data_IF_517732253219
#
_entry.id   IF_517732253219
#
_cell.length_a   1.000
_cell.length_b   1.000
_cell.length_c   1.000
_cell.angle_alpha   90.00
_cell.angle_beta   90.00
_cell.angle_gamma   90.00
#
_symmetry.space_group_name_H-M   'P 1'
#
loop_
_entity.id
_entity.type
_entity.pdbx_description
1 polymer ?
#
# COMPACT_ATOMS: atom_id res chain seq x y z
N UNK A 1 -16.76 18.62 -21.95
CA UNK A 1 -17.87 19.27 -21.60
C UNK A 1 -18.64 18.80 -20.73
N UNK A 2 -19.00 20.26 -19.81
CA UNK A 2 -19.89 19.59 -18.75
C UNK A 2 -21.35 19.97 -18.94
N UNK A 3 -22.28 19.35 -17.86
CA UNK A 3 -23.65 19.98 -18.50
C UNK A 3 -24.15 19.86 -16.64
N UNK A 4 -25.64 20.68 -16.80
CA UNK A 4 -26.12 20.58 -15.55
C UNK A 4 -26.97 19.52 -15.50
N UNK A 5 -27.74 19.22 -14.29
CA UNK A 5 -28.78 18.42 -14.16
C UNK A 5 -30.04 18.75 -13.97
N UNK A 6 -31.30 18.34 -14.24
CA UNK A 6 -32.49 19.06 -14.05
C UNK A 6 -32.78 18.29 -12.47
N UNK A 7 -32.66 18.45 -11.01
CA UNK A 7 -32.78 17.58 -10.28
C UNK A 7 -34.64 16.57 -10.47
N UNK A 8 -35.36 17.37 -10.47
CA UNK A 8 -36.81 16.88 -10.15
C UNK A 8 -36.83 15.85 -11.84
N UNK A 9 -36.29 15.95 -12.82
CA UNK A 9 -36.15 14.83 -13.68
C UNK A 9 -35.34 14.22 -14.35
N UNK A 10 -33.70 14.45 -13.70
CA UNK A 10 -32.65 13.20 -13.86
C UNK A 10 -32.27 13.61 -15.23
N UNK A 11 -33.09 14.83 -16.46
CA UNK A 11 -32.88 14.74 -17.69
C UNK A 11 -31.35 16.03 -17.59
N UNK A 12 -30.51 15.86 -18.68
CA UNK A 12 -29.36 16.78 -19.22
C UNK A 12 -29.82 17.91 -19.52
N UNK A 13 -29.91 19.31 -18.60
CA UNK A 13 -29.91 20.93 -19.29
C UNK A 13 -29.37 20.67 -20.71
N UNK A 14 -30.05 21.40 -21.60
CA UNK A 14 -30.04 21.72 -22.90
C UNK A 14 -28.40 22.72 -23.01
N UNK A 15 -27.09 22.42 -23.29
CA UNK A 15 -26.14 23.21 -23.43
C UNK A 15 -25.02 23.10 -22.40
N UNK A 16 -23.81 23.22 -22.90
CA UNK A 16 -22.82 23.06 -22.41
C UNK A 16 -22.83 24.21 -21.04
N UNK A 17 -22.90 23.80 -19.82
CA UNK A 17 -22.60 24.59 -18.67
C UNK A 17 -20.99 25.37 -18.47
N UNK A 18 -21.32 26.80 -18.40
CA UNK A 18 -20.33 27.46 -17.96
C UNK A 18 -20.05 28.84 -17.32
N UNK A 19 -21.28 28.61 -16.42
CA UNK A 19 -21.45 29.58 -15.52
C UNK A 19 -20.79 28.94 -13.56
N UNK A 20 -20.47 29.66 -12.86
CA UNK A 20 -19.70 29.61 -11.47
C UNK A 20 -20.38 27.99 -10.56
N UNK A 21 -19.54 27.90 -9.98
CA UNK A 21 -20.16 26.96 -8.92
C UNK A 21 -21.91 27.43 -8.14
N UNK A 22 -22.42 26.64 -8.18
CA UNK A 22 -24.13 26.89 -7.88
C UNK A 22 -24.43 25.86 -6.66
N UNK A 23 -24.94 26.45 -5.51
CA UNK A 23 -25.55 25.68 -4.78
C UNK A 23 -26.85 24.78 -5.31
N UNK A 24 -26.59 23.56 -4.65
CA UNK A 24 -27.85 22.06 -5.17
C UNK A 24 -26.83 21.78 -6.49
N UNK A 25 -26.38 22.41 -7.44
CA UNK A 25 -26.02 22.25 -8.90
C UNK A 25 -25.74 20.52 -8.64
N UNK A 26 -25.85 20.16 -9.71
CA UNK A 26 -25.31 18.48 -9.87
C UNK A 26 -24.60 18.68 -11.66
N UNK A 27 -23.29 18.35 -11.84
CA UNK A 27 -22.76 18.80 -12.69
C UNK A 27 -22.29 17.03 -13.51
N UNK A 28 -22.32 17.30 -14.77
CA UNK A 28 -22.78 15.63 -15.60
C UNK A 28 -21.02 15.82 -16.48
N UNK A 29 -20.50 14.68 -16.82
CA UNK A 29 -19.68 15.02 -17.39
C UNK A 29 -17.99 15.52 -16.71
N UNK A 30 -17.51 16.97 -18.16
CA UNK A 30 -16.32 17.47 -17.46
C UNK A 30 -15.01 16.67 -16.79
N UNK A 31 -13.97 18.01 -16.43
CA UNK A 31 -13.10 16.88 -16.37
C UNK A 31 -12.20 17.15 -14.70
N UNK A 32 -11.36 16.59 -14.20
CA UNK A 32 -10.71 16.81 -13.10
C UNK A 32 -9.97 18.17 -12.57
N UNK A 33 -9.84 19.12 -14.05
CA UNK A 33 -9.53 20.37 -13.96
C UNK A 33 -10.93 21.19 -13.36
N UNK A 34 -11.71 20.89 -14.06
CA UNK A 34 -13.23 22.12 -13.72
C UNK A 34 -13.22 21.77 -12.09
N UNK A 35 -13.03 20.50 -11.87
CA UNK A 35 -13.26 20.32 -10.56
C UNK A 35 -12.10 21.71 -9.46
N UNK A 36 -10.69 21.05 -9.70
CA UNK A 36 -10.02 21.94 -9.41
C UNK A 36 -10.57 24.12 -9.32
N UNK A 37 -10.48 24.09 -10.80
CA UNK A 37 -10.81 25.53 -10.74
C UNK A 37 -12.32 26.01 -10.19
N UNK A 38 -13.22 25.34 -10.07
CA UNK A 38 -14.61 25.28 -9.31
C UNK A 38 -14.23 25.37 -7.67
N UNK A 39 -13.20 24.47 -7.32
CA UNK A 39 -13.36 24.23 -5.77
C UNK A 39 -11.98 25.72 -5.24
N UNK A 40 -11.18 25.97 -6.00
CA UNK A 40 -10.55 26.91 -6.09
C UNK A 40 -9.08 26.03 -5.37
N UNK A 41 -8.62 25.01 -5.65
CA UNK A 41 -8.04 23.92 -5.12
C UNK A 41 -6.98 23.65 -6.27
N UNK A 42 -5.99 23.50 -5.54
CA UNK A 42 -4.73 22.52 -6.26
C UNK A 42 -4.81 20.65 -5.99
N UNK A 43 -4.21 19.48 -6.64
CA UNK A 43 -4.23 18.49 -6.94
C UNK A 43 -3.56 18.05 -5.03
N UNK A 44 -2.43 18.39 -4.81
CA UNK A 44 -2.26 18.34 -3.27
C UNK A 44 -2.75 18.31 -2.65
N UNK A 45 -3.83 19.32 -2.25
CA UNK A 45 -5.26 19.75 -1.15
C UNK A 45 -6.52 18.94 -1.36
N UNK A 46 -6.30 18.13 -2.73
CA UNK A 46 -7.70 17.15 -2.95
C UNK A 46 -6.90 15.60 -2.34
N UNK A 47 -7.81 15.07 -1.28
CA UNK A 47 -7.75 13.74 -1.49
C UNK A 47 -8.98 12.90 -2.10
N UNK A 48 -8.29 11.92 -2.99
CA UNK A 48 -9.55 11.17 -3.82
C UNK A 48 -9.89 10.01 -3.14
N UNK A 49 -11.00 9.75 -3.19
CA UNK A 49 -11.53 8.01 -2.37
C UNK A 49 -12.50 7.31 -3.39
N UNK A 50 -11.38 6.23 -3.57
CA UNK A 50 -12.20 5.17 -4.55
C UNK A 50 -11.71 3.94 -4.46
N UNK A 51 -12.28 2.37 -5.23
CA UNK A 51 -11.86 1.59 -5.46
C UNK A 51 -11.78 1.09 -6.50
N UNK A 52 -11.20 1.70 -7.67
CA UNK A 52 -11.12 1.87 -8.61
C UNK A 52 -9.58 1.98 -8.84
N UNK A 53 -8.54 1.30 -8.98
CA UNK A 53 -7.25 1.56 -9.24
C UNK A 53 -6.41 1.88 -10.20
N UNK A 54 -7.29 1.69 -11.28
CA UNK A 54 -6.96 2.29 -12.79
C UNK A 54 -7.55 3.66 -12.47
N UNK A 55 -8.40 3.89 -12.87
CA UNK A 55 -9.53 5.09 -13.24
C UNK A 55 -9.70 5.99 -12.10
N UNK A 56 -9.86 5.52 -10.54
CA UNK A 56 -9.89 6.32 -9.72
C UNK A 56 -8.01 6.95 -9.41
N UNK A 57 -7.56 5.99 -8.66
CA UNK A 57 -6.05 6.20 -8.25
C UNK A 57 -5.16 6.63 -9.09
N UNK A 58 -4.86 5.88 -10.01
CA UNK A 58 -3.65 6.06 -11.03
C UNK A 58 -3.50 7.41 -11.77
N UNK A 59 -4.87 7.26 -12.36
CA UNK A 59 -5.32 8.39 -12.98
C UNK A 59 -4.96 9.75 -12.34
N UNK A 60 -5.79 9.34 -10.89
CA UNK A 60 -6.12 11.09 -10.83
C UNK A 60 -4.51 11.33 -9.84
N UNK A 61 -4.03 10.19 -9.64
CA UNK A 61 -2.19 10.60 -8.98
C UNK A 61 -1.44 11.20 -10.20
N UNK A 62 -1.20 10.26 -11.38
CA UNK A 62 -0.35 10.67 -12.40
C UNK A 62 -0.83 12.18 -13.04
N UNK A 63 -2.01 12.40 -13.46
CA UNK A 63 -2.48 13.28 -14.39
C UNK A 63 -2.42 14.68 -13.27
N UNK A 64 -3.16 14.67 -12.02
CA UNK A 64 -3.22 16.12 -11.47
C UNK A 64 -2.55 15.73 -10.16
N UNK A 65 -1.87 15.28 -9.81
CA UNK A 65 -1.15 14.51 -8.75
C UNK A 65 -1.83 14.77 -7.64
N UNK A 66 -3.46 14.31 -7.46
CA UNK A 66 -4.11 14.27 -6.01
C UNK A 66 -3.57 13.37 -5.51
N UNK A 67 -3.88 13.46 -4.01
CA UNK A 67 -3.83 12.55 -3.13
C UNK A 67 -4.83 11.39 -3.43
N UNK A 68 -4.60 10.64 -2.48
CA UNK A 68 -5.11 8.94 -3.05
C UNK A 68 -5.32 8.09 -2.13
N UNK A 69 -6.99 7.55 -1.88
CA UNK A 69 -6.98 6.72 -1.13
C UNK A 69 -8.00 5.31 -1.99
N UNK A 70 -7.26 4.70 -1.43
CA UNK A 70 -7.92 3.15 -2.02
C UNK A 70 -8.65 2.31 -1.13
N UNK A 71 -9.65 2.21 -1.68
CA UNK A 71 -11.16 1.17 -0.57
C UNK A 71 -10.71 -0.09 -1.11
N UNK A 72 -10.40 -1.13 -0.63
CA UNK A 72 -9.98 -2.34 -0.90
C UNK A 72 -11.09 -3.10 -0.21
N UNK A 73 -12.19 -3.63 -0.34
CA UNK A 73 -13.30 -4.16 0.29
C UNK A 73 -12.93 -5.72 0.87
N UNK A 74 -12.21 -5.97 -0.04
CA UNK A 74 -11.33 -7.63 0.44
C UNK A 74 -10.50 -7.76 1.76
N UNK A 75 -9.69 -6.42 1.59
CA UNK A 75 -8.53 -6.62 2.50
C UNK A 75 -9.14 -7.01 3.88
N UNK A 76 -10.39 -6.80 4.57
CA UNK A 76 -10.89 -7.16 5.81
C UNK A 76 -10.37 -9.20 6.08
N UNK A 77 -11.05 -9.50 4.78
CA UNK A 77 -11.20 -11.21 4.79
C UNK A 77 -9.10 -11.28 4.44
N UNK A 78 -8.70 -10.90 4.00
CA UNK A 78 -7.24 -10.94 3.44
C UNK A 78 -6.54 -10.95 4.96
N UNK A 79 -6.93 -9.65 5.80
CA UNK A 79 -6.27 -9.17 7.12
C UNK A 79 -6.35 -10.62 7.68
N UNK A 80 -7.85 -11.10 8.00
CA UNK A 80 -7.99 -11.92 8.94
C UNK A 80 -6.77 -13.45 8.59
N UNK A 81 -6.98 -14.20 6.91
CA UNK A 81 -6.37 -15.22 6.47
C UNK A 81 -4.85 -14.92 6.94
N UNK A 82 -4.11 -13.60 6.81
CA UNK A 82 -2.93 -13.39 7.05
C UNK A 82 -2.58 -13.69 8.63
N UNK A 83 -3.17 -12.87 9.05
CA UNK A 83 -3.02 -13.71 11.05
C UNK A 83 -3.35 -14.82 11.34
N UNK A 84 -3.97 -15.56 11.03
CA UNK A 84 -4.06 -17.03 11.35
C UNK A 84 -3.23 -18.02 10.16
N UNK A 85 -2.54 -17.42 9.32
CA UNK A 85 -1.87 -18.86 8.81
C UNK A 85 -0.86 -17.81 8.57
N UNK A 86 -0.31 -16.77 9.47
CA UNK A 86 1.29 -16.47 9.41
C UNK A 86 2.29 -17.25 9.79
N UNK A 87 2.51 -18.83 10.32
CA UNK A 87 3.03 -19.85 9.92
C UNK A 87 3.25 -20.46 8.91
N UNK A 88 2.79 -20.17 8.09
CA UNK A 88 2.88 -21.11 6.86
C UNK A 88 3.51 -20.13 5.70
N UNK A 89 3.07 -18.77 6.30
CA UNK A 89 4.20 -17.77 5.71
C UNK A 89 5.53 -17.39 6.04
N UNK A 90 5.86 -17.30 7.27
CA UNK A 90 6.89 -17.81 8.11
C UNK A 90 7.84 -18.89 7.71
N UNK A 91 7.01 -20.28 7.92
CA UNK A 91 7.66 -21.90 6.82
C UNK A 91 8.28 -21.69 5.60
N UNK A 92 7.69 -20.33 4.42
CA UNK A 92 7.66 -20.17 3.60
C UNK A 92 8.79 -19.13 3.53
N UNK A 93 8.77 -17.88 4.38
CA UNK A 93 10.25 -17.37 4.36
C UNK A 93 11.52 -17.96 4.52
N UNK A 94 11.48 -19.19 5.71
CA UNK A 94 12.56 -20.32 6.14
C UNK A 94 13.09 -20.93 4.83
N UNK A 95 12.31 -21.41 4.53
CA UNK A 95 12.76 -21.79 3.19
C UNK A 95 13.41 -20.84 1.93
N UNK A 96 13.09 -19.87 1.53
CA UNK A 96 13.62 -18.89 0.73
C UNK A 96 14.87 -18.56 1.26
N UNK A 97 15.33 -17.83 2.74
CA UNK A 97 16.57 -18.06 3.20
C UNK A 97 17.59 -19.32 3.18
N UNK A 98 16.96 -20.49 3.55
CA UNK A 98 17.46 -21.44 3.39
C UNK A 98 18.42 -21.72 1.81
N UNK A 99 17.35 -21.77 1.66
CA UNK A 99 17.86 -21.79 -0.41
C UNK A 99 19.02 -20.30 -0.58
N UNK A 100 18.73 -19.09 -0.11
CA UNK A 100 19.41 -18.35 -0.15
C UNK A 100 21.19 -18.92 0.57
N UNK A 101 21.14 -19.12 1.57
CA UNK A 101 22.59 -19.95 2.53
C UNK A 101 22.55 -20.68 1.40
N UNK A 102 22.51 -21.69 0.95
CA UNK A 102 22.76 -22.46 0.36
C UNK A 102 23.62 -21.80 -1.32
N UNK A 103 23.53 -21.10 -1.36
CA UNK A 103 24.10 -20.16 -2.60
C UNK A 103 25.22 -19.27 -1.90
N UNK A 104 25.19 -19.05 -0.81
CA UNK A 104 25.83 -17.73 -0.47
C UNK A 104 27.68 -18.52 -0.67
N UNK A 105 28.17 -19.34 0.10
CA UNK A 105 29.14 -19.60 -0.34
C UNK A 105 29.91 -19.91 -1.74
N UNK A 106 29.01 -19.85 -2.86
CA UNK A 106 29.44 -20.30 -4.06
C UNK A 106 29.78 -18.60 -5.01
N UNK A 107 31.20 -18.73 -5.89
CA UNK A 107 31.77 -18.01 -6.58
C UNK A 107 31.30 -18.29 -7.93
N UNK A 108 32.26 -17.17 -8.57
CA UNK A 108 31.96 -17.60 -9.81
C UNK A 108 33.19 -18.71 -10.86
N UNK A 109 33.71 -19.04 -9.93
CA UNK A 109 34.99 -20.56 -10.00
C UNK A 109 34.29 -21.43 -9.74
N UNK A 110 33.33 -21.23 -8.56
CA UNK A 110 32.34 -22.83 -8.66
C UNK A 110 31.69 -23.61 -9.52
N UNK A 111 32.31 -25.01 -9.99
CA UNK A 111 31.64 -25.23 -10.62
C UNK A 111 30.22 -26.57 -10.33
N UNK A 112 30.35 -26.94 -8.71
CA UNK A 112 29.48 -27.36 -8.40
C UNK A 112 27.96 -26.50 -8.29
N UNK A 113 27.00 -27.49 -8.58
CA UNK A 113 25.63 -26.79 -8.24
C UNK A 113 25.18 -27.30 -7.50
N UNK A 114 24.60 -26.55 -6.00
CA UNK A 114 24.15 -27.45 -4.84
C UNK A 114 22.77 -28.48 -5.15
N UNK A 115 22.09 -29.18 -5.13
CA UNK A 115 20.77 -29.65 -5.43
C UNK A 115 19.58 -29.19 -4.23
N UNK A 116 19.04 -28.43 -4.96
CA UNK A 116 18.03 -27.41 -4.50
C UNK A 116 16.49 -27.86 -4.71
N UNK A 117 16.54 -29.21 -5.80
CA UNK A 117 15.05 -29.88 -6.32
C UNK A 117 14.14 -30.35 -4.59
N UNK A 118 14.90 -30.70 -3.57
CA UNK A 118 13.75 -30.80 -2.88
C UNK A 118 13.58 -29.79 -1.61
N UNK A 119 13.84 -28.60 -1.56
CA UNK A 119 13.53 -27.18 -1.12
C UNK A 119 12.64 -26.49 -2.21
N UNK A 120 12.95 -26.71 -3.43
CA UNK A 120 12.22 -26.12 -4.63
C UNK A 120 10.59 -27.17 -4.42
N UNK A 121 10.70 -27.91 -4.40
CA UNK A 121 9.26 -28.71 -4.26
C UNK A 121 8.94 -28.27 -2.61
N UNK A 122 9.03 -27.87 -1.61
CA UNK A 122 8.46 -27.99 -0.40
C UNK A 122 8.30 -26.15 -0.45
N UNK A 123 9.09 -25.42 -1.07
CA UNK A 123 8.51 -23.85 -1.45
C UNK A 123 7.31 -23.93 -2.33
N UNK A 124 7.40 -24.63 -3.35
CA UNK A 124 5.94 -25.24 -4.40
C UNK A 124 5.09 -25.55 -3.23
N UNK A 125 4.66 -26.35 -2.59
CA UNK A 125 3.89 -27.19 -1.77
C UNK A 125 3.39 -26.38 -0.87
N UNK A 126 4.04 -25.65 -0.47
CA UNK A 126 3.93 -24.20 1.01
C UNK A 126 3.03 -22.95 0.28
N UNK A 127 3.43 -23.06 -0.54
CA UNK A 127 3.23 -21.76 -1.51
C UNK A 127 1.63 -22.33 -1.68
N UNK A 128 1.48 -23.11 -2.71
CA UNK A 128 0.16 -23.88 -2.63
C UNK A 128 -1.11 -24.30 -1.64
N UNK A 129 -0.37 -24.25 -0.44
CA UNK A 129 -1.71 -24.59 0.72
C UNK A 129 -1.46 -23.12 1.18
N UNK A 130 -0.82 -21.99 0.70
CA UNK A 130 -0.93 -20.86 1.34
C UNK A 130 -2.32 -20.05 0.38
N UNK A 131 -1.96 -20.09 -0.93
CA UNK A 131 -2.49 -19.60 -1.25
C UNK A 131 -3.75 -20.69 -1.63
N UNK A 132 -4.34 -21.78 -1.34
CA UNK A 132 -5.85 -22.25 -0.87
C UNK A 132 -6.53 -21.50 0.36
N UNK A 133 -5.28 -20.95 1.02
CA UNK A 133 -6.46 -20.58 2.17
C UNK A 133 -7.26 -19.08 1.95
N UNK A 134 -6.82 -18.26 0.81
CA UNK A 134 -7.60 -17.43 0.32
C UNK A 134 -8.58 -17.72 -0.61
N UNK A 135 -8.49 -18.44 -1.33
CA UNK A 135 -9.49 -19.42 -2.08
C UNK A 135 -8.60 -20.00 -3.63
N UNK A 136 -8.97 -20.55 -4.43
CA UNK A 136 -8.51 -20.71 -5.76
C UNK A 136 -7.94 -20.18 -6.66
N UNK A 137 -7.88 -18.73 -6.36
CA UNK A 137 -6.78 -18.05 -6.87
C UNK A 137 -5.86 -17.32 -6.45
N UNK A 138 -5.69 -17.72 -4.72
CA UNK A 138 -4.92 -17.06 -4.12
C UNK A 138 -5.53 -15.87 -3.61
N UNK A 139 -4.02 -14.97 -2.84
CA UNK A 139 -4.75 -13.52 -2.53
C UNK A 139 -4.40 -12.34 -3.41
N UNK A 140 -5.08 -11.42 -3.16
CA UNK A 140 -5.57 -10.51 -4.05
C UNK A 140 -3.53 -9.59 -4.07
N UNK A 141 -3.00 -10.13 -2.90
CA UNK A 141 -1.80 -9.21 -2.80
C UNK A 141 -0.79 -10.23 -3.18
N UNK A 142 -0.86 -11.46 -2.99
CA UNK A 142 1.18 -12.24 -3.14
C UNK A 142 0.14 -13.91 -3.85
N UNK A 143 1.35 -14.32 -4.52
CA UNK A 143 1.50 -15.71 -4.55
C UNK A 143 2.61 -15.99 -3.75
N UNK A 144 2.65 -17.13 -2.64
CA UNK A 144 3.77 -17.08 -2.28
C UNK A 144 4.59 -15.85 -1.66
N UNK A 145 5.89 -16.18 -1.79
CA UNK A 145 6.66 -14.43 -1.46
C UNK A 145 6.11 -13.73 -3.06
N UNK A 146 5.72 -14.27 -3.92
CA UNK A 146 5.78 -12.91 -5.13
C UNK A 146 4.32 -12.06 -5.00
N UNK A 147 4.80 -10.68 -4.93
CA UNK A 147 3.44 -9.92 -4.70
C UNK A 147 2.91 -9.81 -6.46
N UNK A 148 1.52 -9.55 -6.58
CA UNK A 148 0.73 -8.94 -7.61
C UNK A 148 0.90 -8.32 -7.80
N UNK A 149 0.30 -8.10 -9.41
CA UNK A 149 -0.02 -6.40 -10.24
C UNK A 149 -0.16 -5.40 -9.17
N UNK A 150 -1.36 -6.21 -9.06
CA UNK A 150 -2.06 -5.33 -8.11
C UNK A 150 -2.13 -4.60 -6.23
N UNK A 151 -0.91 -5.56 -6.37
CA UNK A 151 -0.23 -5.10 -4.85
C UNK A 151 0.66 -3.72 -5.18
N UNK A 152 1.34 -4.54 -6.36
CA UNK A 152 2.59 -3.10 -6.82
C UNK A 152 1.99 -1.96 -7.20
N UNK A 153 0.91 -2.13 -8.15
CA UNK A 153 -0.06 -0.73 -8.24
C UNK A 153 -0.60 0.30 -7.08
N UNK A 154 -0.99 -0.83 -6.22
CA UNK A 154 -1.36 -0.30 -4.81
C UNK A 154 -0.17 0.73 -3.92
N UNK A 155 0.75 0.05 -3.94
CA UNK A 155 2.13 0.71 -3.33
C UNK A 155 2.69 1.81 -3.81
N UNK A 156 2.67 1.53 -5.34
CA UNK A 156 3.12 2.45 -6.02
C UNK A 156 1.98 3.87 -6.12
N UNK A 157 1.00 3.75 -6.53
CA UNK A 157 0.16 4.68 -6.74
C UNK A 157 -1.48 5.68 -5.50
N UNK A 158 -1.48 4.48 -4.65
CA UNK A 158 -2.52 4.86 -3.43
C UNK A 158 -1.63 4.82 -1.85
N UNK A 159 -1.41 6.76 -1.65
CA UNK A 159 -0.98 6.77 -0.54
C UNK A 159 -1.33 6.47 0.83
N UNK A 160 -2.95 6.08 0.70
CA UNK A 160 -4.01 5.31 1.99
C UNK A 160 -4.56 4.09 1.03
N UNK A 161 -4.53 3.54 1.95
CA UNK A 161 -5.56 2.46 1.29
C UNK A 161 -6.02 1.88 2.64
N UNK A 162 -7.21 1.00 2.67
CA UNK A 162 -8.01 0.58 3.89
C UNK A 162 -9.48 -0.22 3.32
N UNK A 163 -9.85 -0.74 4.38
CA UNK A 163 -10.75 -2.23 4.02
C UNK A 163 -12.17 -0.94 4.05
N UNK A 164 -11.97 -0.26 4.41
CA UNK A 164 -13.41 0.87 4.25
C UNK A 164 -12.91 2.46 4.47
N UNK A 165 -13.19 3.74 3.69
CA UNK A 165 -13.18 4.86 4.44
C UNK A 165 -13.70 5.31 5.43
N UNK A 166 -14.60 4.35 6.08
CA UNK A 166 -14.97 4.77 7.07
C UNK A 166 -13.95 4.90 8.56
N UNK A 167 -12.49 4.01 7.74
CA UNK A 167 -11.51 4.21 9.23
C UNK A 167 -10.87 5.86 9.42
N UNK A 168 -11.33 6.77 8.65
CA UNK A 168 -11.01 7.78 9.13
C UNK A 168 -11.58 8.62 10.48
N UNK A 169 -12.82 7.55 10.42
CA UNK A 169 -13.78 8.18 11.78
C UNK A 169 -12.61 8.01 13.40
N UNK A 170 -11.81 6.90 12.82
CA UNK A 170 -10.89 6.69 14.03
C UNK A 170 -9.54 7.41 14.14
N UNK A 171 -9.08 8.83 13.18
CA UNK A 171 -8.41 9.57 13.56
C UNK A 171 -8.84 10.75 13.16
N UNK A 172 -7.96 11.79 14.04
CA UNK A 172 -8.22 13.29 14.22
C UNK A 172 -8.00 13.71 12.80
N UNK A 173 -8.84 15.28 12.47
CA UNK A 173 -8.71 16.04 10.98
C UNK A 173 -7.49 16.43 11.01
N UNK A 174 -6.78 16.41 11.60
CA UNK A 174 -5.27 16.97 12.03
C UNK A 174 -3.96 15.93 12.29
N UNK A 175 -4.68 14.71 12.11
CA UNK A 175 -3.28 13.35 11.98
C UNK A 175 -2.61 13.74 11.09
N UNK A 176 -1.03 13.18 10.98
CA UNK A 176 -0.22 12.70 10.16
C UNK A 176 -0.01 11.60 9.74
N UNK A 177 0.02 11.00 8.57
CA UNK A 177 0.23 9.93 8.47
C UNK A 177 1.44 9.65 8.27
N UNK A 178 2.06 8.57 8.61
CA UNK A 178 3.72 8.66 8.40
C UNK A 178 4.01 7.22 7.50
N UNK A 179 4.84 7.01 6.80
CA UNK A 179 5.27 5.90 5.99
C UNK A 179 6.91 6.07 6.10
N UNK A 180 7.30 4.92 6.66
CA UNK A 180 9.13 5.19 6.67
C UNK A 180 9.80 5.11 5.16
N UNK A 181 10.90 5.53 5.50
CA UNK A 181 11.66 6.60 4.30
C UNK A 181 12.29 5.21 3.42
N UNK A 182 11.88 5.28 2.06
CA UNK A 182 12.57 4.04 1.53
C UNK A 182 13.99 4.44 1.18
N UNK A 183 14.71 3.35 1.56
CA UNK A 183 16.11 3.48 1.14
C UNK A 183 16.47 2.62 0.12
N UNK A 184 17.40 2.90 -1.05
CA UNK A 184 18.07 2.40 -1.55
C UNK A 184 19.15 1.03 -1.61
N UNK A 185 19.21 -0.08 -1.40
CA UNK A 185 20.01 -1.04 -1.22
C UNK A 185 21.67 -0.54 -0.54
N UNK A 186 22.08 0.12 -1.32
CA UNK A 186 23.39 1.02 -1.08
C UNK A 186 23.20 2.13 0.18
N UNK A 187 22.25 2.63 0.58
CA UNK A 187 22.00 3.37 1.51
C UNK A 187 21.95 2.81 3.05
N UNK A 188 20.96 1.21 2.94
CA UNK A 188 21.27 0.67 3.87
C UNK A 188 22.66 -0.22 3.88
N UNK A 189 23.61 -0.15 3.46
CA UNK A 189 24.38 -1.08 3.83
C UNK A 189 25.83 0.02 4.49
N UNK A 190 25.19 1.18 4.54
CA UNK A 190 26.36 2.29 5.29
C UNK A 190 25.66 2.27 6.22
N UNK A 191 26.52 1.93 7.53
CA UNK A 191 25.63 2.23 9.09
C UNK A 191 26.59 3.67 9.06
N UNK A 192 25.37 4.80 9.74
CA UNK A 192 25.49 5.84 9.94
C UNK A 192 25.91 5.48 11.31
N UNK A 193 27.33 5.84 11.36
CA UNK A 193 27.66 5.93 13.21
C UNK A 193 27.06 7.71 13.52
N UNK A 194 26.35 7.38 14.54
CA UNK A 194 26.14 8.51 14.89
C UNK A 194 27.64 9.23 15.75
N UNK A 195 27.78 10.08 15.67
CA UNK A 195 28.41 11.58 16.02
C UNK A 195 27.24 12.10 16.43
N UNK A 196 27.41 11.79 18.07
CA UNK A 196 26.78 12.23 18.95
C UNK A 196 27.22 13.69 19.57
N UNK A 197 27.24 14.67 18.36
CA UNK A 197 27.52 15.90 19.14
C UNK A 197 27.26 16.55 20.19
N UNK A 198 27.55 16.06 21.51
CA UNK A 198 27.70 16.53 22.47
C UNK A 198 27.38 17.98 22.70
N UNK A 199 26.56 18.61 22.73
CA UNK A 199 25.92 19.99 23.16
C UNK A 199 24.95 19.55 23.53
N UNK A 200 25.14 19.46 25.28
CA UNK A 200 24.86 20.01 26.20
C UNK A 200 22.93 20.62 26.49
N UNK A 201 22.09 19.57 26.91
CA UNK A 201 21.54 19.56 27.83
C UNK A 201 20.26 20.51 27.76
N UNK A 202 18.97 19.52 27.23
CA UNK A 202 17.91 19.80 28.26
C UNK A 202 16.53 18.80 27.94
N UNK A 203 16.34 18.24 28.48
CA UNK A 203 14.96 17.58 28.25
C UNK A 203 15.04 15.43 28.12
N UNK A 204 15.12 15.14 29.50
CA UNK A 204 14.88 13.84 29.90
C UNK A 204 13.67 13.24 29.33
N UNK A 205 13.40 12.08 29.02
CA UNK A 205 12.80 11.31 28.96
C UNK A 205 12.15 10.79 27.86
N UNK A 206 12.21 9.48 27.20
CA UNK A 206 11.91 8.41 26.59
C UNK A 206 13.22 7.35 26.27
N UNK A 207 13.44 6.24 27.30
CA UNK A 207 14.42 5.26 26.14
C UNK A 207 13.59 4.37 25.04
N UNK A 208 13.50 4.51 24.28
CA UNK A 208 13.26 3.93 23.02
C UNK A 208 14.13 2.81 22.95
N UNK A 209 13.99 1.67 23.50
CA UNK A 209 14.56 0.66 22.89
C UNK A 209 14.34 0.23 20.90
N UNK A 210 15.37 0.37 21.11
CA UNK A 210 16.00 -0.03 19.37
C UNK A 210 15.96 -1.49 19.82
N UNK A 211 14.15 -2.33 19.05
CA UNK A 211 14.16 -3.36 18.81
C UNK A 211 14.46 -4.12 17.48
N UNK A 212 15.47 -4.17 16.65
CA UNK A 212 15.88 -5.10 15.67
C UNK A 212 15.04 -6.00 15.42
N UNK A 213 14.45 -5.66 14.68
CA UNK A 213 13.25 -6.54 13.84
C UNK A 213 13.89 -8.38 13.74
N UNK A 214 14.33 -8.49 14.87
CA UNK A 214 14.34 -10.15 14.42
C UNK A 214 12.83 -10.87 15.66
N UNK A 215 12.04 -11.97 14.24
CA UNK A 215 11.97 -12.89 15.07
C UNK A 215 10.48 -12.82 16.44
N UNK A 216 9.14 -12.69 16.00
CA UNK A 216 8.25 -13.02 17.21
C UNK A 216 7.93 -12.20 18.70
N UNK A 217 7.09 -11.90 18.58
CA UNK A 217 6.11 -12.26 19.55
C UNK A 217 4.78 -11.29 19.69
N UNK A 218 3.57 -12.58 19.81
CA UNK A 218 1.86 -12.82 20.05
C UNK A 218 1.96 -11.63 21.05
N UNK A 219 0.81 -10.39 20.69
CA UNK A 219 0.62 -9.60 21.79
C UNK A 219 -0.46 -9.10 21.54
N UNK A 220 -1.79 -9.46 21.86
CA UNK A 220 -3.47 -8.96 21.78
C UNK A 220 -3.43 -7.48 21.87
N UNK A 221 -4.91 -7.57 21.30
CA UNK A 221 -5.62 -6.35 20.73
C UNK A 221 -6.95 -6.78 20.53
N UNK A 222 -8.13 -6.31 22.03
CA UNK A 222 -9.53 -6.38 22.07
C UNK A 222 -10.16 -5.87 20.57
#
# INVERSE_FOLDING_TARGET
MSYLYFQDTGKLRIGTYTGPLQHCAVYSGGSSDMVCDLLGVKGKDILYIGDHIFGDILKSKKRQGWRTFLVVPKLARELHVWTEKSEIFEELRSLDVLLAELYQPLDSGSSERPDNSSIKRKIQNVTHKMDMCYGKMGSLFRCGSRQTFFANQLMRYADLYAASFLNFLYYPFSYLFRAPPVLMPHESTVEHMHLELRESGLLMGHRLHQLSFHGHQVGEWQ
#
